data_IF_740120156801
#
_entry.id   IF_740120156801
#
_cell.length_a   1.000
_cell.length_b   1.000
_cell.length_c   1.000
_cell.angle_alpha   90.00
_cell.angle_beta   90.00
_cell.angle_gamma   90.00
#
_symmetry.space_group_name_H-M   'P 1'
#
loop_
_entity.id
_entity.type
_entity.pdbx_description
1 polymer ?
#
# COMPACT_ATOMS: atom_id res chain seq x y z
N UNK A 1 40.39 20.41 -69.95
CA UNK A 1 41.86 20.33 -69.75
C UNK A 1 41.66 19.14 -68.13
N UNK A 2 41.70 17.96 -68.08
CA UNK A 2 42.64 17.27 -67.93
C UNK A 2 43.65 17.95 -67.05
N UNK A 3 43.78 17.57 -65.56
CA UNK A 3 44.68 16.38 -65.36
C UNK A 3 44.35 16.01 -63.81
N UNK A 4 44.10 14.58 -63.08
CA UNK A 4 44.84 13.69 -62.21
C UNK A 4 45.58 14.40 -60.87
N UNK A 5 44.71 13.61 -59.90
CA UNK A 5 45.51 12.43 -58.88
C UNK A 5 46.73 13.15 -58.48
N UNK A 6 47.19 12.40 -56.97
CA UNK A 6 46.68 11.43 -56.18
C UNK A 6 46.57 11.61 -54.73
N UNK A 7 45.90 10.52 -53.61
CA UNK A 7 45.95 10.12 -52.68
C UNK A 7 47.45 10.15 -51.84
N UNK A 8 47.50 10.68 -50.21
CA UNK A 8 47.87 9.62 -49.17
C UNK A 8 47.94 10.08 -48.07
N UNK A 9 47.37 9.13 -47.39
CA UNK A 9 47.12 9.07 -45.91
C UNK A 9 47.96 9.01 -45.07
N UNK A 10 48.72 9.27 -44.29
CA UNK A 10 49.77 9.34 -43.39
C UNK A 10 49.50 9.17 -41.87
N UNK A 11 49.28 8.43 -41.42
CA UNK A 11 48.60 8.44 -39.49
C UNK A 11 50.01 9.01 -38.79
N UNK A 12 50.25 9.65 -37.72
CA UNK A 12 51.13 8.93 -36.62
C UNK A 12 50.41 8.71 -35.57
N UNK A 13 50.36 8.37 -34.79
CA UNK A 13 50.08 7.54 -33.65
C UNK A 13 49.58 8.39 -32.08
N UNK A 14 49.58 8.08 -31.46
CA UNK A 14 49.73 7.70 -30.06
C UNK A 14 48.55 7.00 -28.71
N UNK A 15 48.85 5.91 -28.50
CA UNK A 15 48.81 5.15 -27.24
C UNK A 15 47.60 4.65 -26.60
N UNK A 16 47.56 3.39 -26.06
CA UNK A 16 46.28 2.91 -25.33
C UNK A 16 45.99 3.40 -23.84
N UNK A 17 44.42 3.47 -23.88
CA UNK A 17 43.90 4.18 -22.60
C UNK A 17 43.57 3.09 -22.08
N UNK A 18 43.88 2.25 -20.95
CA UNK A 18 43.59 1.05 -20.39
C UNK A 18 42.22 1.88 -19.54
N UNK A 19 41.05 2.22 -19.61
CA UNK A 19 40.06 2.21 -18.56
C UNK A 19 39.85 1.37 -18.23
N UNK A 20 40.55 1.36 -17.15
CA UNK A 20 39.85 0.27 -15.61
C UNK A 20 38.36 -0.08 -15.75
N UNK A 21 38.18 -1.28 -16.05
CA UNK A 21 36.55 -1.37 -15.41
C UNK A 21 36.49 -1.09 -14.08
N UNK A 22 36.48 -0.31 -13.48
CA UNK A 22 36.43 -0.06 -11.96
C UNK A 22 35.17 -1.24 -11.76
N UNK A 23 35.11 -2.44 -11.07
CA UNK A 23 33.63 -2.73 -10.69
C UNK A 23 32.42 -1.75 -10.00
N UNK A 24 31.48 -1.35 -10.99
CA UNK A 24 30.47 -0.88 -10.51
C UNK A 24 29.92 -1.21 -9.20
N UNK A 25 30.22 -0.45 -8.19
CA UNK A 25 29.80 -1.23 -7.12
C UNK A 25 28.04 -1.08 -7.05
N UNK A 26 27.98 -2.81 -6.80
CA UNK A 26 26.55 -3.10 -6.44
C UNK A 26 25.46 -2.05 -5.47
N UNK A 27 24.65 -1.75 -6.27
CA UNK A 27 23.41 -0.88 -5.54
C UNK A 27 23.39 -1.33 -4.13
N UNK A 28 23.86 -0.97 -3.04
CA UNK A 28 23.74 -0.89 -1.43
C UNK A 28 22.50 -1.76 -1.24
N UNK A 29 22.03 -2.56 -0.63
CA UNK A 29 20.88 -3.38 -0.40
C UNK A 29 19.94 -2.47 0.38
N UNK A 30 18.88 -2.00 0.10
CA UNK A 30 18.28 -1.12 0.93
C UNK A 30 18.08 -2.42 2.03
N UNK A 31 18.90 -2.80 3.41
CA UNK A 31 18.79 -3.27 4.38
C UNK A 31 17.09 -2.28 5.25
N UNK A 32 16.30 -3.06 5.92
CA UNK A 32 15.48 -2.22 6.13
C UNK A 32 13.87 -1.88 5.57
N UNK A 33 13.46 -2.42 4.61
CA UNK A 33 12.49 -2.34 4.46
C UNK A 33 11.68 -2.76 5.87
N UNK A 34 10.80 -2.54 6.54
CA UNK A 34 10.19 -2.56 7.39
C UNK A 34 9.36 -3.49 7.38
N UNK A 35 8.72 -4.54 8.09
CA UNK A 35 7.95 -5.35 7.49
C UNK A 35 6.12 -5.22 6.89
N UNK A 36 5.99 -3.78 7.57
CA UNK A 36 4.74 -3.20 7.16
C UNK A 36 4.81 -2.18 5.65
N UNK A 37 6.12 -2.06 5.15
CA UNK A 37 6.51 -1.39 4.08
C UNK A 37 5.82 -2.53 2.71
N UNK A 38 6.67 -3.51 2.97
CA UNK A 38 6.33 -4.56 1.85
C UNK A 38 5.16 -4.62 1.62
N UNK A 39 4.17 -5.01 2.42
CA UNK A 39 2.71 -5.47 2.17
C UNK A 39 1.79 -4.38 1.65
N UNK A 40 2.67 -2.98 1.88
CA UNK A 40 1.71 -2.00 1.23
C UNK A 40 2.36 -1.32 -0.27
N UNK A 41 3.54 -1.95 -0.49
CA UNK A 41 4.21 -1.80 -1.74
C UNK A 41 3.49 -2.56 -2.53
N UNK A 42 3.30 -4.27 -2.09
CA UNK A 42 2.83 -5.29 -3.33
C UNK A 42 1.26 -4.72 -3.31
N UNK A 43 0.35 -4.49 -2.76
CA UNK A 43 -0.78 -3.63 -2.96
C UNK A 43 -0.61 -3.04 -3.74
N UNK A 44 0.35 -2.12 -3.60
CA UNK A 44 -0.11 -1.07 -4.41
C UNK A 44 0.31 -1.35 -5.94
N UNK A 45 1.62 -1.71 -5.64
CA UNK A 45 2.05 -2.32 -7.03
C UNK A 45 1.41 -3.15 -7.90
N UNK A 46 0.33 -4.21 -7.24
CA UNK A 46 -1.00 -5.13 -8.13
C UNK A 46 -1.93 -4.19 -8.95
N UNK A 47 -2.00 -2.82 -8.06
CA UNK A 47 -2.99 -2.13 -8.93
C UNK A 47 -2.26 -1.39 -9.68
N UNK A 48 -1.36 -1.06 -9.60
CA UNK A 48 -0.32 0.06 -10.87
C UNK A 48 -0.03 -1.36 -12.03
N UNK A 49 -0.34 -2.49 -11.71
CA UNK A 49 -0.12 -3.39 -13.10
C UNK A 49 -1.55 -3.44 -13.53
N UNK A 50 -2.63 -3.57 -12.28
CA UNK A 50 -3.69 -3.98 -13.08
C UNK A 50 -4.62 -2.56 -13.97
N UNK A 51 -4.13 -1.35 -13.30
CA UNK A 51 -4.34 -0.32 -14.04
C UNK A 51 -3.02 0.06 -15.11
N UNK A 52 -2.46 -0.20 -15.73
CA UNK A 52 -1.57 0.32 -16.74
C UNK A 52 -0.86 1.22 -16.23
N UNK A 53 -0.28 1.50 -14.87
CA UNK A 53 0.19 2.54 -14.42
C UNK A 53 -0.83 4.30 -14.12
N UNK A 54 0.02 4.72 -13.79
CA UNK A 54 -0.33 6.54 -12.95
C UNK A 54 0.55 7.18 -13.71
N UNK A 55 0.49 8.46 -14.33
CA UNK A 55 1.00 9.57 -14.26
C UNK A 55 0.15 10.91 -13.89
N UNK A 56 0.96 12.02 -13.90
CA UNK A 56 0.80 13.46 -13.57
C UNK A 56 1.33 14.27 -14.47
N UNK A 57 1.60 13.94 -15.53
CA UNK A 57 2.03 14.65 -17.07
C UNK A 57 1.08 15.46 -18.12
N UNK A 58 -0.04 15.03 -18.29
CA UNK A 58 -1.41 15.29 -19.23
C UNK A 58 -1.62 14.25 -20.17
N UNK A 59 -1.23 13.07 -19.73
CA UNK A 59 -0.70 12.12 -20.93
C UNK A 59 -2.16 11.08 -20.34
N UNK A 60 -2.93 10.75 -21.17
CA UNK A 60 -3.81 8.98 -20.93
C UNK A 60 -3.94 8.61 -19.87
N UNK A 61 -2.58 8.36 -19.40
CA UNK A 61 -2.36 7.63 -17.63
C UNK A 61 -2.96 8.61 -17.02
N UNK A 62 -2.90 10.28 -16.83
CA UNK A 62 -3.62 10.71 -15.55
C UNK A 62 -4.98 10.44 -15.81
N UNK A 63 -5.40 10.28 -16.54
CA UNK A 63 -6.82 9.63 -16.06
C UNK A 63 -7.63 8.66 -15.67
N UNK A 64 -6.17 7.64 -15.78
CA UNK A 64 -6.46 6.47 -14.65
C UNK A 64 -6.41 6.78 -12.93
N UNK A 65 -6.09 8.32 -12.83
CA UNK A 65 -6.29 8.86 -11.47
C UNK A 65 -8.01 9.24 -11.18
N UNK A 66 -8.55 9.22 -12.19
CA UNK A 66 -9.98 9.49 -12.16
C UNK A 66 -10.93 8.59 -11.11
N UNK A 67 -10.97 7.17 -11.85
CA UNK A 67 -11.78 6.42 -11.06
C UNK A 67 -11.17 5.94 -9.44
N UNK A 68 -9.98 5.96 -9.19
CA UNK A 68 -9.14 5.86 -7.93
C UNK A 68 -9.74 6.59 -6.73
N UNK A 69 -9.77 8.29 -7.19
CA UNK A 69 -10.02 9.21 -6.45
C UNK A 69 -11.66 9.73 -6.38
N UNK A 70 -12.26 8.97 -7.63
CA UNK A 70 -13.60 9.26 -7.15
C UNK A 70 -14.34 8.03 -6.32
N UNK A 71 -13.73 6.96 -7.16
CA UNK A 71 -14.34 5.41 -5.80
C UNK A 71 -14.11 5.62 -4.71
N UNK A 72 -14.66 5.41 -3.59
CA UNK A 72 -14.51 5.01 -2.23
C UNK A 72 -14.30 3.60 -2.07
N UNK A 73 -14.41 2.56 -3.11
CA UNK A 73 -14.40 1.60 -2.74
C UNK A 73 -12.91 0.84 -2.34
N UNK A 74 -11.77 1.37 -3.33
CA UNK A 74 -10.35 1.16 -3.13
C UNK A 74 -10.02 1.39 -1.33
N UNK A 75 -10.27 2.66 -1.03
CA UNK A 75 -9.99 3.13 0.01
C UNK A 75 -10.69 2.35 1.40
N UNK A 76 -11.59 1.71 1.04
CA UNK A 76 -12.06 0.79 1.79
C UNK A 76 -11.57 -0.46 2.06
N UNK A 77 -11.26 -1.06 1.06
CA UNK A 77 -10.52 -2.36 0.61
C UNK A 77 -9.00 -2.54 1.19
N UNK A 78 -8.34 -1.04 0.91
CA UNK A 78 -7.09 -0.55 1.65
C UNK A 78 -7.08 -0.58 2.96
N UNK A 79 -8.19 -0.05 3.60
CA UNK A 79 -8.24 -0.05 4.95
C UNK A 79 -8.78 -1.08 5.37
N UNK A 80 -9.51 -1.76 4.99
CA UNK A 80 -10.12 -3.55 5.42
C UNK A 80 -8.80 -4.27 5.59
N UNK A 81 -8.00 -3.83 4.32
CA UNK A 81 -6.86 -4.76 4.56
C UNK A 81 -6.00 -4.64 5.67
N UNK A 82 -5.21 -3.09 6.01
CA UNK A 82 -4.69 -2.86 6.74
C UNK A 82 -5.30 -3.39 8.02
N UNK A 83 -6.28 -2.84 8.16
CA UNK A 83 -6.78 -3.59 9.33
C UNK A 83 -6.49 -4.83 9.84
N UNK A 84 -6.89 -5.96 8.79
CA UNK A 84 -6.76 -7.39 8.85
C UNK A 84 -5.07 -7.44 9.10
N UNK A 85 -4.18 -6.89 8.28
CA UNK A 85 -2.56 -6.99 8.98
C UNK A 85 -2.35 -6.51 10.28
N UNK A 86 -3.08 -5.29 10.54
CA UNK A 86 -2.47 -4.98 12.76
C UNK A 86 -3.28 -6.58 13.15
N UNK A 87 -4.35 -6.46 13.10
CA UNK A 87 -5.05 -7.80 13.60
C UNK A 87 -3.92 -9.33 13.78
N UNK A 88 -3.46 -9.32 12.61
CA UNK A 88 -2.58 -10.63 12.66
C UNK A 88 -1.34 -10.05 13.93
N UNK A 89 -0.79 -8.80 13.39
CA UNK A 89 0.07 -8.89 14.45
C UNK A 89 0.11 -9.14 15.83
N UNK A 90 -1.46 -8.19 16.62
CA UNK A 90 -1.83 -8.62 17.59
C UNK A 90 -2.06 -9.49 18.39
N UNK A 91 -2.35 -10.66 17.35
CA UNK A 91 -2.67 -12.07 17.61
C UNK A 91 -1.22 -12.62 17.87
N UNK A 92 -0.63 -12.38 16.89
CA UNK A 92 1.29 -12.94 17.22
C UNK A 92 1.54 -12.34 18.79
N UNK A 93 1.78 -11.37 18.67
CA UNK A 93 2.04 -10.81 20.04
C UNK A 93 1.51 -11.36 20.94
N UNK A 94 0.17 -11.57 21.16
CA UNK A 94 -0.63 -12.44 22.10
C UNK A 94 0.29 -13.89 22.70
N UNK A 95 0.27 -14.42 21.48
CA UNK A 95 0.45 -15.95 21.58
C UNK A 95 2.06 -15.79 21.99
N UNK A 96 2.91 -14.92 21.26
CA UNK A 96 4.18 -14.68 22.30
C UNK A 96 4.38 -14.47 23.46
N UNK A 97 3.66 -13.51 24.07
CA UNK A 97 3.43 -13.20 25.68
C UNK A 97 2.71 -14.38 26.57
N UNK A 98 1.89 -15.14 25.96
CA UNK A 98 1.65 -16.68 26.66
C UNK A 98 2.92 -17.62 26.46
N UNK A 99 3.35 -17.60 25.33
CA UNK A 99 4.49 -18.42 25.07
C UNK A 99 5.83 -18.30 26.27
N UNK A 100 5.71 -16.73 26.44
CA UNK A 100 6.68 -16.50 27.45
C UNK A 100 6.67 -16.53 28.46
N UNK A 101 5.19 -16.47 28.72
CA UNK A 101 5.19 -16.56 30.96
C UNK A 101 4.81 -18.28 30.69
N UNK A 102 4.13 -18.57 30.00
CA UNK A 102 4.27 -20.37 30.19
C UNK A 102 5.94 -21.04 29.75
N UNK A 103 6.83 -20.63 29.51
CA UNK A 103 8.22 -20.84 29.64
C UNK A 103 8.64 -20.59 30.99
N UNK A 104 8.41 -19.68 31.35
CA UNK A 104 9.00 -18.83 32.58
C UNK A 104 8.06 -19.36 33.70
N UNK A 105 7.07 -20.26 33.68
CA UNK A 105 6.22 -20.68 34.85
C UNK A 105 5.56 -19.08 35.55
N UNK A 106 5.11 -18.28 35.02
CA UNK A 106 4.55 -17.10 35.69
C UNK A 106 3.22 -17.77 35.13
N UNK A 107 2.24 -16.99 35.94
CA UNK A 107 0.66 -17.32 36.08
C UNK A 107 0.20 -16.03 34.93
N UNK A 108 -0.28 -16.47 34.25
CA UNK A 108 -1.03 -15.55 33.34
C UNK A 108 -2.22 -14.40 33.15
N UNK A 109 -2.64 -13.62 32.86
CA UNK A 109 -3.96 -12.88 32.82
C UNK A 109 -3.53 -12.50 34.27
N UNK A 110 -2.77 -12.05 35.21
CA UNK A 110 -2.91 -11.73 36.68
C UNK A 110 -2.77 -10.34 36.86
N UNK A 111 -2.44 -9.36 35.57
CA UNK A 111 -1.98 -8.17 35.50
C UNK A 111 -3.58 -6.99 34.99
N UNK A 112 -3.30 -6.08 35.27
CA UNK A 112 -4.71 -5.68 34.76
C UNK A 112 -4.31 -4.85 33.10
N UNK A 113 -2.90 -4.64 33.14
CA UNK A 113 -2.48 -4.72 31.61
C UNK A 113 -3.07 -5.68 30.36
N UNK A 114 -2.83 -6.89 31.55
CA UNK A 114 -2.89 -8.29 30.11
C UNK A 114 -5.04 -8.31 30.20
N UNK A 115 -5.60 -8.15 31.14
CA UNK A 115 -7.21 -7.95 30.82
C UNK A 115 -7.48 -7.07 29.75
N UNK A 116 -6.87 -5.52 29.64
CA UNK A 116 -7.06 -4.67 28.85
C UNK A 116 -6.90 -5.21 27.18
N UNK A 117 -5.24 -5.62 27.57
CA UNK A 117 -4.96 -5.76 26.10
C UNK A 117 -5.63 -7.22 25.55
N UNK A 118 -6.17 -8.01 26.36
CA UNK A 118 -7.21 -9.15 25.99
C UNK A 118 -8.41 -8.71 25.29
N UNK A 119 -8.98 -7.86 26.01
CA UNK A 119 -10.15 -7.10 25.99
C UNK A 119 -9.96 -6.51 24.11
N UNK A 120 -8.89 -5.37 24.19
CA UNK A 120 -9.15 -4.80 23.41
C UNK A 120 -8.70 -5.18 21.93
N UNK A 121 -8.07 -6.49 21.84
CA UNK A 121 -7.61 -7.71 20.47
C UNK A 121 -9.31 -8.07 19.92
N UNK A 122 -10.15 -8.72 21.23
CA UNK A 122 -11.12 -9.33 21.16
C UNK A 122 -11.91 -8.29 20.70
N UNK A 123 -11.95 -7.07 20.76
CA UNK A 123 -12.96 -5.92 20.18
C UNK A 123 -12.44 -5.68 19.15
N UNK A 124 -11.01 -5.67 18.95
CA UNK A 124 -10.56 -5.14 17.37
C UNK A 124 -11.03 -5.97 16.34
N UNK A 125 -11.25 -7.52 16.78
CA UNK A 125 -11.56 -8.22 15.83
C UNK A 125 -12.51 -8.63 15.76
N UNK A 126 -13.81 -8.12 16.99
CA UNK A 126 -14.74 -8.10 16.45
C UNK A 126 -15.44 -6.66 15.47
N UNK A 127 -14.63 -5.82 15.74
CA UNK A 127 -14.78 -4.55 15.06
C UNK A 127 -14.64 -5.05 13.28
N UNK A 128 -13.17 -5.47 13.52
CA UNK A 128 -12.93 -5.99 11.97
C UNK A 128 -13.60 -7.11 11.53
N UNK A 129 -14.50 -7.52 12.13
CA UNK A 129 -15.67 -8.90 11.69
C UNK A 129 -16.87 -8.13 10.70
N UNK A 130 -17.63 -7.31 11.69
CA UNK A 130 -18.53 -6.38 11.88
C UNK A 130 -18.47 -5.29 10.53
N UNK A 131 -17.38 -4.68 10.17
CA UNK A 131 -17.05 -3.69 9.58
C UNK A 131 -16.53 -4.70 7.79
N UNK A 132 -16.05 -5.50 8.09
CA UNK A 132 -16.45 -6.42 6.49
C UNK A 132 -17.46 -6.85 6.34
N UNK A 133 -18.41 -7.52 7.46
CA UNK A 133 -19.38 -7.58 6.67
C UNK A 133 -20.52 -6.95 6.65
N UNK A 134 -20.71 -5.66 7.15
CA UNK A 134 -21.14 -4.41 6.57
C UNK A 134 -20.92 -3.31 5.68
N UNK A 135 -19.88 -3.46 5.27
CA UNK A 135 -18.76 -2.35 4.27
C UNK A 135 -18.44 -3.23 3.51
N UNK A 136 -17.97 -4.53 3.41
CA UNK A 136 -17.29 -5.38 2.08
C UNK A 136 -18.35 -5.90 1.14
N UNK A 137 -19.39 -6.64 1.89
CA UNK A 137 -20.79 -7.77 1.32
C UNK A 137 -21.90 -6.31 1.03
N UNK A 138 -22.30 -6.67 -0.49
CA UNK A 138 -23.46 -5.62 -0.63
C UNK A 138 -24.78 -5.56 -0.05
N UNK A 139 -24.74 -6.29 1.56
CA UNK A 139 -25.96 -6.82 2.08
C UNK A 139 -26.33 -5.57 2.83
N UNK A 140 -25.60 -4.22 2.81
CA UNK A 140 -26.68 -3.28 3.91
C UNK A 140 -27.77 -2.73 2.59
N UNK A 141 -28.53 -3.22 3.78
CA UNK A 141 -29.95 -2.61 3.03
C UNK A 141 -29.79 -1.22 2.33
N UNK A 142 -30.08 -0.79 1.16
CA UNK A 142 -30.48 0.54 0.70
C UNK A 142 -31.81 1.44 1.73
N UNK A 143 -32.21 0.50 2.60
CA UNK A 143 -33.73 0.96 3.48
C UNK A 143 -32.98 2.39 4.56
N UNK A 144 -31.95 2.28 4.37
CA UNK A 144 -30.78 3.24 5.63
C UNK A 144 -30.84 4.58 4.59
N UNK A 145 -30.57 4.10 3.27
CA UNK A 145 -30.35 5.68 2.75
C UNK A 145 -31.53 6.33 2.19
N UNK A 146 -32.91 5.46 2.35
CA UNK A 146 -33.87 5.89 2.22
C UNK A 146 -34.59 7.12 3.23
N UNK A 147 -34.08 6.42 4.49
CA UNK A 147 -34.75 7.48 5.26
C UNK A 147 -34.37 9.10 5.40
N UNK A 148 -33.08 9.12 4.69
CA UNK A 148 -32.27 10.53 4.94
C UNK A 148 -32.95 11.93 4.05
N UNK A 149 -32.79 10.80 2.96
CA UNK A 149 -33.55 11.72 1.35
C UNK A 149 -34.86 12.49 1.79
N UNK A 150 -36.43 12.34 2.41
CA UNK A 150 -37.44 12.81 2.64
C UNK A 150 -36.75 14.00 3.20
N UNK A 151 -36.00 14.27 4.34
CA UNK A 151 -35.62 15.78 4.78
C UNK A 151 -35.30 17.09 4.26
N UNK A 152 -34.59 16.51 2.99
CA UNK A 152 -34.51 17.78 1.86
C UNK A 152 -35.45 18.08 1.05
N UNK A 153 -36.35 18.10 0.93
CA UNK A 153 -37.39 19.26 0.98
C UNK A 153 -37.95 19.96 1.98
N UNK A 154 -38.17 19.50 2.99
CA UNK A 154 -38.31 20.33 3.82
C UNK A 154 -37.58 21.39 4.52
N UNK A 155 -36.25 21.06 4.13
CA UNK A 155 -35.29 22.53 4.05
C UNK A 155 -35.56 23.70 3.04
N UNK A 156 -36.15 23.68 1.68
CA UNK A 156 -36.28 24.27 0.94
C UNK A 156 -37.29 25.09 1.06
N UNK A 157 -38.72 24.79 2.12
CA UNK A 157 -39.80 25.33 1.99
C UNK A 157 -39.51 26.99 3.02
N UNK A 158 -38.54 27.19 3.46
CA UNK A 158 -37.83 28.74 4.16
C UNK A 158 -37.89 29.74 3.47
N UNK A 159 -37.90 29.68 2.16
CA UNK A 159 -37.33 30.64 1.24
C UNK A 159 -38.27 31.12 -0.18
N UNK A 160 -39.39 31.49 0.93
CA UNK A 160 -40.64 31.94 -0.34
C UNK A 160 -41.17 32.75 0.84
#
# INVERSE_FOLDING_TARGET
>A
MILLHPLTSSVPGLRPVRHGVRPELLPELPAAAEPECVCVGVCVCVEQQLAGGFAWDGSALQFNWHPVLMNKLPWKLLHAGLMLLALIFSIVGLCAVFDFHNKNKTPNLYSLHSWIGIAATALFALQWVFGAGVFLLPCAPPSLRGLLKPLHPLLQEENE
#
